data_IF_671242498833
#
_entry.id   IF_671242498833
#
_cell.length_a   1.000
_cell.length_b   1.000
_cell.length_c   1.000
_cell.angle_alpha   90.00
_cell.angle_beta   90.00
_cell.angle_gamma   90.00
#
_symmetry.space_group_name_H-M   'P 1'
#
loop_
_entity.id
_entity.type
_entity.pdbx_description
1 polymer ?
#
# COMPACT_ATOMS: atom_id res chain seq x y z
N UNK A 1 -13.07 17.70 14.15
CA UNK A 1 -12.47 17.34 13.22
C UNK A 1 -11.26 18.22 13.57
N UNK A 2 -10.04 17.50 13.81
CA UNK A 2 -8.43 17.92 14.60
C UNK A 2 -7.93 18.24 12.87
N UNK A 3 -7.83 19.82 13.11
CA UNK A 3 -7.49 20.38 11.41
C UNK A 3 -5.88 19.41 11.73
N UNK A 4 -5.46 19.04 10.72
CA UNK A 4 -3.73 18.59 10.51
C UNK A 4 -3.14 19.99 9.95
N UNK A 5 -2.75 20.41 11.08
CA UNK A 5 -1.52 21.04 10.68
C UNK A 5 -0.41 21.71 9.93
N UNK A 6 0.42 22.13 8.94
CA UNK A 6 1.01 22.27 8.80
C UNK A 6 2.49 21.53 9.19
N UNK A 7 2.62 21.03 10.36
CA UNK A 7 3.44 19.79 10.29
C UNK A 7 3.43 18.67 9.79
N UNK A 8 2.32 18.35 10.31
CA UNK A 8 1.68 16.63 9.62
C UNK A 8 2.01 16.66 8.49
N UNK A 9 1.94 17.59 7.83
CA UNK A 9 2.30 17.42 6.04
C UNK A 9 3.63 17.36 5.87
N UNK A 10 4.41 17.93 6.37
CA UNK A 10 5.81 18.35 6.49
C UNK A 10 6.06 16.65 6.81
N UNK A 11 6.13 16.30 7.84
CA UNK A 11 6.59 14.77 8.78
C UNK A 11 5.72 13.75 7.44
N UNK A 12 5.02 13.47 6.55
CA UNK A 12 4.45 12.91 5.63
C UNK A 12 5.14 13.22 4.58
N UNK A 13 5.68 14.23 3.79
CA UNK A 13 6.79 14.35 2.92
C UNK A 13 7.82 13.83 3.14
N UNK A 14 8.61 13.67 4.41
CA UNK A 14 9.68 13.53 5.00
C UNK A 14 9.80 12.42 5.30
N UNK A 15 8.90 11.27 5.29
CA UNK A 15 8.78 9.92 5.69
C UNK A 15 8.47 9.47 3.93
N UNK A 16 7.78 9.76 2.90
CA UNK A 16 7.58 9.49 1.77
C UNK A 16 8.76 10.05 1.03
N UNK A 17 10.16 11.12 0.82
CA UNK A 17 11.25 10.91 0.74
C UNK A 17 12.16 9.85 0.29
N UNK A 18 11.88 8.46 1.80
CA UNK A 18 12.64 7.82 1.91
C UNK A 18 12.41 6.50 1.26
N UNK A 19 11.08 6.71 0.44
CA UNK A 19 10.50 6.08 -0.56
C UNK A 19 11.30 5.67 -2.05
N UNK A 20 12.59 4.62 -2.26
CA UNK A 20 12.93 4.83 -3.52
C UNK A 20 12.35 4.48 -4.64
N UNK A 21 11.34 3.95 -4.94
CA UNK A 21 10.79 4.23 -5.90
C UNK A 21 8.77 3.47 -5.37
N UNK A 22 8.09 4.32 -6.17
CA UNK A 22 6.37 4.09 -5.87
C UNK A 22 5.68 3.77 -6.90
N UNK A 23 5.09 2.61 -6.54
CA UNK A 23 4.16 2.44 -7.94
C UNK A 23 3.08 2.31 -7.52
N UNK A 24 2.07 2.80 -8.39
CA UNK A 24 0.49 2.74 -8.72
C UNK A 24 0.39 1.57 -9.88
N UNK A 25 -0.58 0.80 -8.90
CA UNK A 25 -1.25 -0.05 -9.41
C UNK A 25 -2.61 0.59 -9.57
N UNK A 26 -3.18 0.42 -10.87
CA UNK A 26 -4.56 1.02 -11.38
C UNK A 26 -5.37 0.82 -11.93
N UNK A 27 -6.92 0.74 -11.70
CA UNK A 27 -7.51 -0.14 -12.85
C UNK A 27 -8.99 0.83 -13.25
N UNK A 28 -9.25 0.35 -14.48
CA UNK A 28 -10.42 0.92 -14.67
C UNK A 28 -11.98 0.70 -14.38
N UNK A 29 -11.82 -0.41 -13.74
CA UNK A 29 -13.66 -1.24 -13.56
C UNK A 29 -12.99 -2.22 -12.25
N UNK A 30 -14.20 -2.51 -11.76
CA UNK A 30 -14.26 -3.17 -10.22
C UNK A 30 -13.83 -4.60 -11.18
N UNK A 31 -13.07 -5.89 -10.23
CA UNK A 31 -13.04 -7.39 -10.20
C UNK A 31 -11.86 -7.42 -11.20
N UNK A 32 -11.02 -6.65 -11.87
CA UNK A 32 -10.12 -6.97 -12.81
C UNK A 32 -8.89 -7.43 -12.29
N UNK A 33 -8.62 -7.57 -10.80
CA UNK A 33 -7.64 -8.42 -10.11
C UNK A 33 -6.36 -7.34 -9.89
N UNK A 34 -6.60 -5.94 -9.88
CA UNK A 34 -6.10 -4.95 -9.30
C UNK A 34 -4.94 -5.62 -8.06
N UNK A 35 -5.96 -5.97 -7.22
CA UNK A 35 -5.59 -6.25 -5.80
C UNK A 35 -4.61 -6.95 -5.64
N UNK A 36 -4.92 -8.51 -6.55
CA UNK A 36 -4.33 -9.17 -6.70
C UNK A 36 -2.85 -9.30 -7.37
N UNK A 37 -2.91 -8.10 -8.58
CA UNK A 37 -1.36 -8.00 -8.84
C UNK A 37 -0.45 -7.15 -7.66
N UNK A 38 -1.01 -6.01 -7.17
CA UNK A 38 -0.38 -5.43 -6.17
C UNK A 38 0.44 -5.95 -5.21
N UNK A 39 -0.57 -7.34 -4.27
CA UNK A 39 -0.03 -7.90 -3.69
C UNK A 39 1.12 -8.70 -4.22
N UNK A 40 1.00 -9.47 -5.14
CA UNK A 40 1.88 -10.39 -5.80
C UNK A 40 2.87 -9.81 -6.09
N UNK A 41 3.18 -8.53 -6.82
CA UNK A 41 4.50 -7.94 -7.34
C UNK A 41 5.13 -7.36 -5.57
N UNK A 42 4.60 -7.00 -4.40
CA UNK A 42 5.11 -6.66 -3.76
C UNK A 42 5.84 -7.64 -2.87
N UNK A 43 4.98 -8.76 -2.63
CA UNK A 43 5.79 -10.43 -2.49
C UNK A 43 6.86 -10.44 -3.75
N UNK A 44 6.96 -10.02 -4.80
CA UNK A 44 7.96 -11.41 -5.81
C UNK A 44 9.04 -9.55 -5.29
N UNK A 45 8.82 -8.72 -4.72
CA UNK A 45 10.07 -7.79 -5.01
C UNK A 45 10.32 -7.97 -3.28
N UNK A 46 9.73 -8.50 -2.41
CA UNK A 46 10.03 -8.84 -1.36
C UNK A 46 10.99 -9.79 -1.08
N UNK A 47 10.76 -10.82 -1.53
CA UNK A 47 11.26 -12.21 -2.18
C UNK A 47 12.70 -12.47 -2.65
N UNK A 48 12.54 -10.54 -3.40
CA UNK A 48 14.29 -10.56 -3.94
C UNK A 48 15.01 -9.53 -3.32
N UNK A 49 14.55 -9.56 -2.12
CA UNK A 49 15.20 -9.09 -0.58
C UNK A 49 15.13 -7.36 -0.56
N UNK A 50 14.10 -6.81 -1.15
CA UNK A 50 13.94 -5.79 -1.51
C UNK A 50 13.31 -5.12 -0.24
N UNK A 51 13.40 -4.18 0.37
CA UNK A 51 12.01 -3.08 1.37
C UNK A 51 11.12 -2.95 0.71
N UNK A 52 10.06 -3.49 0.96
CA UNK A 52 8.34 -3.28 0.06
C UNK A 52 7.69 -2.61 1.06
N UNK A 53 6.88 -1.56 1.11
CA UNK A 53 5.72 -1.26 2.09
C UNK A 53 4.27 -1.63 0.33
N UNK A 54 3.33 -1.90 1.02
CA UNK A 54 1.89 -2.23 0.33
C UNK A 54 0.84 -1.61 0.96
N UNK A 55 0.28 -0.34 -0.02
CA UNK A 55 -0.70 0.64 0.42
C UNK A 55 -1.98 0.36 -0.23
N UNK A 56 -2.59 -0.21 0.64
CA UNK A 56 -4.61 -0.24 0.01
C UNK A 56 -5.49 1.07 0.37
N UNK A 57 -5.67 1.49 -0.89
CA UNK A 57 -6.57 2.42 -0.62
C UNK A 57 -7.88 2.22 -1.17
N UNK A 58 -7.97 1.13 -1.41
CA UNK A 58 -9.24 0.77 -2.16
C UNK A 58 -10.36 0.42 -0.94
N UNK A 59 -11.20 1.02 -0.93
CA UNK A 59 -12.65 1.04 0.29
C UNK A 59 -13.57 0.33 -0.17
N UNK A 60 -13.53 -0.30 -1.20
CA UNK A 60 -14.81 -1.67 -1.92
C UNK A 60 -14.73 -2.87 -2.24
N UNK A 61 -13.01 -3.32 -2.56
CA UNK A 61 -12.69 -4.35 -2.64
C UNK A 61 -12.01 -5.73 -1.58
N UNK A 62 -12.09 -6.71 -2.19
CA UNK A 62 -11.30 -7.72 -0.65
C UNK A 62 -10.23 -6.79 -0.61
N UNK A 63 -10.09 -6.48 0.86
CA UNK A 63 -8.58 -6.09 1.96
C UNK A 63 -7.28 -6.22 0.95
N UNK A 64 -6.37 -6.10 1.10
CA UNK A 64 -4.87 -6.43 1.02
C UNK A 64 -4.86 -8.02 1.79
N UNK A 65 -4.86 -6.96 3.36
CA UNK A 65 -4.64 -8.13 4.49
C UNK A 65 -5.45 -9.46 4.41
N UNK A 66 -6.78 -9.59 3.76
CA UNK A 66 -7.71 -11.10 3.42
C UNK A 66 -6.59 -11.47 2.33
N UNK A 67 -6.31 -11.13 1.31
CA UNK A 67 -5.60 -11.68 0.34
C UNK A 67 -4.07 -12.28 0.64
N UNK A 68 -3.54 -11.38 1.72
CA UNK A 68 -2.32 -12.05 2.89
C UNK A 68 -2.10 -12.75 3.39
N UNK A 69 -3.48 -13.27 3.92
CA UNK A 69 -3.80 -14.13 5.07
C UNK A 69 -3.45 -13.56 6.42
N UNK A 70 -3.24 -12.10 6.56
CA UNK A 70 -2.47 -11.59 7.46
C UNK A 70 -3.61 -10.58 8.44
N UNK A 71 -5.04 -10.85 8.29
CA UNK A 71 -6.23 -9.91 9.19
C UNK A 71 -6.05 -9.92 10.17
N UNK A 72 -5.40 -10.70 10.86
CA UNK A 72 -5.34 -11.30 12.41
C UNK A 72 -4.14 -10.79 13.13
N UNK A 73 -2.58 -10.10 11.75
CA UNK A 73 -1.43 -9.80 12.53
C UNK A 73 -1.23 -8.63 12.99
N UNK A 74 -1.37 -8.25 13.93
CA UNK A 74 -0.82 -6.69 14.65
C UNK A 74 0.81 -6.44 14.33
N UNK A 75 0.95 -5.53 13.57
CA UNK A 75 2.86 -4.89 13.10
C UNK A 75 2.90 -3.74 13.98
#
# INVERSE_FOLDING_TARGET
MQQKGPESDSKLAGNLEQIRHTLAVISGKGGVGKSTVAANLATALAMRGNTVGLLDVDIHGPNIPKLLGVEDVRI
#
